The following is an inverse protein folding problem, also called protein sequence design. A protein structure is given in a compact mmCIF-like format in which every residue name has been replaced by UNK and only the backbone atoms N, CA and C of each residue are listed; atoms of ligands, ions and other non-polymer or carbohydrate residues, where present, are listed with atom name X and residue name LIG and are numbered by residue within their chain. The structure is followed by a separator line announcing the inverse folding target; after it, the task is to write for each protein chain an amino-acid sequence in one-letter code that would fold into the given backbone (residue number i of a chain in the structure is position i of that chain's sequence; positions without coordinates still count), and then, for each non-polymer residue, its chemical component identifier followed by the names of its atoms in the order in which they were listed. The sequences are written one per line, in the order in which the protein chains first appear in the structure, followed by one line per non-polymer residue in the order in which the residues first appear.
data_IF_347260351919
#
_entry.id   IF_347260351919
#
_cell.length_a   1.000
_cell.length_b   1.000
_cell.length_c   1.000
_cell.angle_alpha   90.00
_cell.angle_beta   90.00
_cell.angle_gamma   90.00
#
_symmetry.space_group_name_H-M   'P 1'
#
loop_
_entity.id
_entity.type
_entity.pdbx_description
1 polymer ?
#
# COMPACT_ATOMS: atom_id res chain seq x y z
N UNK A 1 18.56 38.64 -48.61
CA UNK A 1 18.32 37.05 -47.88
C UNK A 1 19.05 36.84 -46.92
N UNK A 2 19.30 37.84 -45.98
CA UNK A 2 20.22 37.65 -44.54
C UNK A 2 19.81 38.07 -43.36
N UNK A 3 18.21 38.91 -43.02
CA UNK A 3 17.46 39.34 -42.56
C UNK A 3 16.15 38.71 -42.21
N UNK A 4 15.99 37.41 -42.44
CA UNK A 4 14.58 36.01 -42.46
C UNK A 4 15.15 35.10 -41.27
N UNK A 5 16.75 35.12 -41.16
CA UNK A 5 17.35 34.17 -40.46
C UNK A 5 17.06 34.22 -38.90
N UNK A 6 16.92 35.77 -38.46
CA UNK A 6 16.51 35.42 -36.79
C UNK A 6 15.22 35.85 -36.53
N UNK A 7 14.38 35.36 -37.55
CA UNK A 7 12.81 35.55 -37.44
C UNK A 7 12.61 34.08 -37.08
N UNK A 8 13.52 33.23 -37.56
CA UNK A 8 13.19 31.40 -36.97
C UNK A 8 13.60 31.20 -36.25
N UNK A 9 14.69 31.44 -35.66
CA UNK A 9 15.36 31.15 -34.33
C UNK A 9 14.31 31.84 -33.00
N UNK A 10 14.02 33.20 -32.88
CA UNK A 10 12.67 33.28 -32.08
C UNK A 10 11.45 32.22 -31.94
N UNK A 11 10.62 32.02 -33.26
CA UNK A 11 9.83 31.02 -33.64
C UNK A 11 10.22 29.66 -32.38
N UNK A 12 11.59 29.11 -32.93
CA UNK A 12 11.83 27.97 -32.00
C UNK A 12 12.14 27.88 -30.20
N UNK A 13 12.03 29.08 -29.69
CA UNK A 13 12.01 29.48 -28.32
C UNK A 13 10.46 29.36 -27.80
N UNK A 14 9.62 29.21 -28.49
CA UNK A 14 8.57 29.61 -27.55
C UNK A 14 7.64 28.32 -27.39
N UNK A 15 8.05 27.37 -28.25
CA UNK A 15 8.06 25.53 -27.96
C UNK A 15 8.13 25.66 -26.35
N UNK A 16 7.76 26.56 -25.71
CA UNK A 16 7.71 25.98 -23.77
C UNK A 16 6.78 25.23 -23.76
N UNK A 17 7.22 23.82 -23.80
CA UNK A 17 6.27 21.82 -23.77
C UNK A 17 5.72 22.28 -22.35
N UNK A 18 4.15 22.59 -22.27
CA UNK A 18 3.88 22.59 -21.26
C UNK A 18 4.11 20.76 -20.86
N UNK A 19 4.54 20.28 -19.77
CA UNK A 19 4.91 19.09 -19.25
C UNK A 19 4.04 19.31 -17.70
N UNK A 20 2.43 19.61 -18.30
CA UNK A 20 1.36 18.56 -17.39
C UNK A 20 1.60 17.31 -17.05
N UNK A 21 2.12 17.08 -15.79
CA UNK A 21 2.42 15.96 -15.29
C UNK A 21 0.71 15.38 -15.10
N UNK A 22 0.61 13.96 -15.54
CA UNK A 22 -0.40 13.17 -15.51
C UNK A 22 -0.79 13.50 -13.83
N UNK A 23 -1.69 13.52 -13.65
CA UNK A 23 -2.29 13.21 -11.96
C UNK A 23 -2.75 11.97 -11.69
N UNK A 24 -1.33 11.56 -10.52
CA UNK A 24 -1.35 10.10 -10.03
C UNK A 24 -2.94 9.41 -10.01
N UNK A 25 -4.03 10.14 -9.31
CA UNK A 25 -5.07 9.82 -9.30
C UNK A 25 -6.02 10.74 -9.95
N UNK A 26 -6.99 9.16 -10.63
CA UNK A 26 -8.20 9.98 -11.66
C UNK A 26 -9.62 9.33 -11.04
N UNK A 27 -10.47 10.11 -10.97
CA UNK A 27 -11.41 9.63 -10.06
C UNK A 27 -12.39 8.71 -11.37
N UNK A 28 -13.09 7.93 -10.45
CA UNK A 28 -13.71 6.84 -11.78
C UNK A 28 -14.86 6.35 -10.89
N UNK A 29 -16.03 5.48 -11.74
CA UNK A 29 -17.13 5.12 -11.10
C UNK A 29 -17.23 3.63 -11.51
N UNK A 30 -18.44 3.08 -10.19
CA UNK A 30 -18.33 1.46 -10.74
C UNK A 30 -18.97 1.41 -11.57
N UNK A 31 -19.71 1.91 -12.41
CA UNK A 31 -20.63 1.46 -13.82
C UNK A 31 -19.54 1.33 -14.81
N UNK A 32 -18.57 2.60 -14.98
CA UNK A 32 -17.26 2.19 -16.48
C UNK A 32 -16.50 1.51 -15.93
N UNK A 33 -16.58 0.82 -14.78
CA UNK A 33 -15.54 -0.71 -14.10
C UNK A 33 -16.77 -1.88 -14.16
N UNK A 34 -17.63 -1.86 -14.25
CA UNK A 34 -18.99 -3.38 -14.45
C UNK A 34 -18.63 -4.35 -15.46
N UNK A 35 -17.69 -3.88 -16.19
CA UNK A 35 -17.52 -5.27 -17.02
C UNK A 35 -15.84 -6.03 -16.51
N UNK A 36 -15.54 -4.85 -15.66
CA UNK A 36 -13.78 -5.80 -15.31
C UNK A 36 -13.64 -6.60 -13.82
N UNK A 37 -13.25 -7.67 -14.00
CA UNK A 37 -13.29 -8.82 -12.70
C UNK A 37 -13.13 -7.92 -11.15
N UNK A 38 -13.68 -7.99 -10.31
CA UNK A 38 -13.68 -7.05 -9.30
C UNK A 38 -12.44 -8.11 -8.66
N UNK A 39 -11.60 -7.37 -7.30
CA UNK A 39 -10.56 -7.78 -6.68
C UNK A 39 -11.31 -8.62 -5.70
N UNK A 40 -11.23 -10.62 -5.03
CA UNK A 40 -11.58 -10.74 -4.04
C UNK A 40 -11.77 -10.01 -3.04
N UNK A 41 -12.73 -10.05 -2.38
CA UNK A 41 -13.13 -9.02 -0.76
C UNK A 41 -14.50 -9.46 0.02
N UNK A 42 -13.86 -10.03 1.26
CA UNK A 42 -14.59 -10.30 2.10
C UNK A 42 -15.90 -9.77 2.59
N UNK A 43 -16.06 -8.26 2.34
CA UNK A 43 -17.02 -7.48 2.88
C UNK A 43 -16.53 -6.28 2.15
N UNK A 44 -17.78 -5.66 1.88
CA UNK A 44 -18.05 -4.29 0.83
C UNK A 44 -18.20 -3.07 1.84
N UNK A 45 -17.98 -2.13 1.35
CA UNK A 45 -18.19 -0.92 2.47
C UNK A 45 -19.63 -0.54 1.45
N UNK A 46 -20.37 0.03 2.77
CA UNK A 46 -21.54 0.47 2.37
C UNK A 46 -21.49 2.43 1.77
N UNK A 47 -20.55 2.52 1.43
CA UNK A 47 -19.57 4.08 1.32
C UNK A 47 -18.31 3.61 0.69
N UNK A 48 -17.76 4.53 -0.41
CA UNK A 48 -16.87 4.36 -0.93
C UNK A 48 -16.72 5.40 -2.48
N UNK A 49 -15.43 5.29 -2.56
CA UNK A 49 -14.97 5.77 -3.86
C UNK A 49 -14.00 5.40 -4.68
N UNK A 50 -14.10 5.01 -5.46
CA UNK A 50 -13.01 4.96 -6.73
C UNK A 50 -11.80 5.55 -7.09
N UNK A 51 -11.23 5.38 -7.75
CA UNK A 51 -9.97 6.04 -8.24
C UNK A 51 -9.17 5.03 -9.03
N UNK A 52 -8.74 5.41 -10.53
CA UNK A 52 -7.98 5.22 -11.22
C UNK A 52 -6.40 5.16 -11.05
N UNK A 53 -4.88 4.61 -11.14
CA UNK A 53 -3.83 4.99 -10.06
C UNK A 53 -3.19 4.86 -10.84
N UNK A 54 -2.14 5.49 -11.74
CA UNK A 54 -0.95 5.72 -11.96
C UNK A 54 0.44 5.07 -10.99
N UNK A 55 0.16 3.91 -11.42
CA UNK A 55 0.72 2.93 -10.17
C UNK A 55 2.28 3.06 -10.41
N UNK A 56 2.46 3.17 -12.12
CA UNK A 56 4.14 3.18 -12.31
C UNK A 56 4.87 5.06 -12.02
N UNK A 57 3.75 6.32 -11.82
CA UNK A 57 4.42 7.10 -11.29
C UNK A 57 4.35 7.50 -9.78
N UNK A 58 3.32 6.68 -9.38
CA UNK A 58 3.50 6.71 -7.68
C UNK A 58 4.60 6.52 -7.55
N UNK A 59 5.15 4.86 -7.66
CA UNK A 59 6.32 4.06 -7.47
C UNK A 59 7.53 5.16 -8.06
N UNK A 60 8.08 5.71 -9.01
CA UNK A 60 8.98 6.61 -9.52
C UNK A 60 8.91 7.88 -7.59
N UNK A 61 8.13 8.82 -8.14
CA UNK A 61 7.63 9.28 -6.70
C UNK A 61 8.28 8.63 -5.07
N UNK A 62 7.65 7.50 -4.81
CA UNK A 62 8.08 6.47 -4.08
C UNK A 62 9.68 6.38 -3.04
N UNK A 63 10.15 6.15 -4.53
CA UNK A 63 11.47 5.33 -4.67
C UNK A 63 12.70 7.01 -4.10
N UNK A 64 12.24 7.98 -4.30
CA UNK A 64 13.24 9.55 -3.94
C UNK A 64 12.89 9.46 -2.41
N UNK A 65 11.71 8.44 -1.45
CA UNK A 65 11.78 9.18 -0.20
C UNK A 65 13.01 8.82 0.54
N UNK A 66 13.28 9.44 1.18
CA UNK A 66 14.58 8.84 2.67
C UNK A 66 14.16 7.80 3.64
N UNK A 67 14.88 6.76 4.05
CA UNK A 67 14.72 6.36 5.19
C UNK A 67 14.07 6.66 6.13
N UNK A 68 13.20 6.48 6.46
CA UNK A 68 12.84 7.26 8.43
C UNK A 68 13.74 7.28 9.55
N UNK A 69 14.88 5.99 9.46
CA UNK A 69 15.43 5.98 10.02
C UNK A 69 16.91 7.38 10.28
N UNK A 70 17.19 7.05 9.14
CA UNK A 70 18.07 8.70 9.00
C UNK A 70 18.14 10.05 9.24
N UNK A 71 16.80 10.46 10.09
CA UNK A 71 16.30 11.23 10.74
C UNK A 71 16.01 12.30 10.12
N UNK A 72 16.16 12.78 8.68
CA UNK A 72 16.08 13.43 7.96
C UNK A 72 14.62 14.31 7.48
N UNK A 73 14.30 15.00 6.86
CA UNK A 73 13.51 15.79 6.58
C UNK A 73 12.75 15.33 5.45
N UNK A 74 12.10 14.23 5.19
CA UNK A 74 11.68 14.27 3.55
C UNK A 74 10.67 15.50 2.68
N UNK A 75 11.51 15.27 1.57
CA UNK A 75 10.83 16.52 0.84
C UNK A 75 9.94 15.67 -0.12
N UNK A 76 9.73 14.42 -0.45
CA UNK A 76 8.47 13.49 -1.04
C UNK A 76 7.21 14.01 -0.66
N UNK A 77 6.43 14.46 -1.63
CA UNK A 77 5.18 14.73 -0.74
C UNK A 77 3.95 14.44 -2.22
N UNK A 78 3.37 13.33 -1.37
CA UNK A 78 2.64 12.50 -2.23
C UNK A 78 0.81 12.52 -1.39
N UNK A 79 0.09 12.67 -2.43
CA UNK A 79 -1.50 13.46 -2.83
C UNK A 79 -2.00 11.93 -2.25
N UNK A 80 -3.20 11.77 -1.02
CA UNK A 80 -3.71 10.56 -1.65
C UNK A 80 -5.50 11.28 -1.26
N UNK A 81 -5.96 10.32 -1.63
CA UNK A 81 -7.55 10.64 -1.77
C UNK A 81 -8.16 9.87 -0.19
N UNK A 82 -9.11 10.78 -0.09
CA UNK A 82 -9.70 10.61 1.37
C UNK A 82 -11.35 9.43 1.00
N UNK A 83 -12.01 9.45 1.72
CA UNK A 83 -13.46 8.47 1.67
C UNK A 83 -14.43 9.73 1.38
N UNK A 84 -14.08 10.77 1.81
CA UNK A 84 -14.68 12.36 1.15
C UNK A 84 -14.61 12.47 0.12
N UNK A 85 -13.34 12.05 -0.74
CA UNK A 85 -13.30 12.47 -2.07
C UNK A 85 -12.28 13.00 -2.40
N UNK A 86 -11.38 13.81 -1.66
CA UNK A 86 -10.73 15.08 -1.33
C UNK A 86 -9.28 14.68 -1.52
N UNK A 87 -8.22 15.12 -2.15
CA UNK A 87 -7.40 14.33 -2.24
C UNK A 87 -6.42 15.42 -1.02
N UNK A 88 -5.70 14.54 -0.19
CA UNK A 88 -4.71 14.78 0.94
C UNK A 88 -3.35 14.73 1.05
N UNK A 89 -1.96 15.66 1.17
CA UNK A 89 -0.85 15.16 0.99
C UNK A 89 -0.60 14.80 2.24
N UNK A 90 0.78 14.00 1.85
CA UNK A 90 1.18 12.89 3.16
C UNK A 90 2.49 13.61 2.55
N UNK A 91 3.81 13.61 3.56
CA UNK A 91 4.62 13.98 3.68
C UNK A 91 5.71 12.07 3.62
N UNK A 92 6.25 11.47 2.70
CA UNK A 92 6.59 9.98 2.84
C UNK A 92 7.86 10.06 2.98
N UNK A 93 8.57 8.48 4.00
CA UNK A 93 9.46 8.46 4.40
C UNK A 93 9.34 6.38 4.41
N UNK A 94 10.35 5.91 3.74
CA UNK A 94 10.80 4.95 3.52
C UNK A 94 10.59 3.97 4.76
N UNK A 95 10.08 2.83 4.92
CA UNK A 95 9.90 2.66 6.45
C UNK A 95 10.09 0.87 6.06
N UNK A 96 11.26 0.27 5.60
CA UNK A 96 11.08 -1.05 5.41
C UNK A 96 11.04 -1.98 6.57
N UNK A 97 10.07 -3.05 6.51
CA UNK A 97 9.92 -3.66 7.26
C UNK A 97 11.09 -5.21 7.15
N UNK A 98 11.56 -5.47 5.98
CA UNK A 98 12.15 -6.40 5.97
C UNK A 98 13.80 -6.55 6.03
N UNK A 99 14.24 -7.44 6.33
CA UNK A 99 16.03 -7.31 6.13
C UNK A 99 16.77 -7.04 5.09
N UNK A 100 17.56 -5.90 4.78
CA UNK A 100 18.59 -5.05 3.79
C UNK A 100 18.61 -6.91 2.88
N UNK A 101 19.34 -7.66 2.95
CA UNK A 101 19.62 -8.62 2.35
C UNK A 101 18.02 -8.81 1.32
N UNK A 102 17.01 -9.72 2.20
CA UNK A 102 15.47 -9.76 1.56
C UNK A 102 15.31 -8.36 0.74
N UNK A 103 15.30 -7.15 1.34
CA UNK A 103 14.53 -6.56 0.33
C UNK A 103 15.04 -6.07 -0.76
N UNK A 104 16.53 -6.57 -1.27
CA UNK A 104 17.32 -6.27 -1.99
C UNK A 104 16.98 -7.45 -3.43
N UNK A 105 16.50 -8.88 -2.48
CA UNK A 105 15.85 -9.56 -3.85
C UNK A 105 14.34 -9.83 -4.31
N UNK A 106 13.76 -8.85 -3.28
CA UNK A 106 12.15 -8.30 -3.91
C UNK A 106 11.97 -6.86 -3.59
N UNK A 107 12.43 -6.59 -4.54
CA UNK A 107 12.65 -5.05 -4.68
C UNK A 107 10.83 -4.60 -5.13
N UNK A 108 10.39 -5.28 -5.67
CA UNK A 108 8.89 -4.87 -5.92
C UNK A 108 8.35 -4.99 -4.61
N UNK A 109 8.14 -5.16 -3.42
CA UNK A 109 7.99 -5.20 -1.99
C UNK A 109 8.42 -4.30 -1.36
N UNK A 110 7.80 -3.07 -1.19
CA UNK A 110 7.91 -1.47 -0.47
C UNK A 110 7.28 -1.57 0.59
N UNK A 111 7.51 -0.41 1.64
CA UNK A 111 6.72 -0.33 2.44
C UNK A 111 7.37 1.53 3.29
N UNK A 112 6.12 2.03 3.93
CA UNK A 112 6.59 3.53 3.54
C UNK A 112 5.50 4.01 4.64
N UNK A 113 5.19 4.94 5.29
CA UNK A 113 5.09 5.86 6.02
C UNK A 113 5.02 7.25 5.68
N UNK A 114 3.78 7.85 6.08
CA UNK A 114 3.83 9.25 5.59
C UNK A 114 2.75 9.83 6.90
N UNK A 115 3.20 11.11 6.92
CA UNK A 115 2.63 12.30 8.20
C UNK A 115 2.01 13.44 7.70
N UNK A 116 0.51 13.24 7.52
CA UNK A 116 -0.08 14.21 6.55
C UNK A 116 0.46 16.14 7.23
N UNK A 117 0.38 16.58 5.95
CA UNK A 117 0.08 17.55 5.68
C UNK A 117 -0.96 19.00 5.64
N UNK A 118 -1.88 18.41 5.18
CA UNK A 118 -2.98 18.97 5.54
C UNK A 118 -3.63 18.20 6.79
N UNK A 119 -3.76 17.42 7.33
CA UNK A 119 -3.96 16.61 8.56
C UNK A 119 -2.95 16.23 9.41
N UNK A 120 -2.32 17.21 10.24
CA UNK A 120 -0.85 16.23 11.50
C UNK A 120 -1.80 15.48 12.22
N UNK A 121 -2.69 14.78 12.72
CA UNK A 121 -3.28 13.64 12.90
C UNK A 121 -2.91 12.67 12.31
N UNK A 122 -3.29 12.36 11.28
CA UNK A 122 -3.22 11.55 9.66
C UNK A 122 -1.35 11.03 10.12
N UNK A 123 -1.67 9.35 9.77
CA UNK A 123 -0.81 8.81 9.03
C UNK A 123 -0.82 8.05 8.68
N UNK A 124 -0.32 8.03 7.19
CA UNK A 124 -0.30 7.13 6.35
C UNK A 124 0.71 5.96 6.42
N UNK A 125 0.00 4.55 6.25
CA UNK A 125 0.84 3.41 5.87
C UNK A 125 0.80 3.04 4.53
N UNK A 126 1.52 2.82 3.52
CA UNK A 126 1.59 2.72 2.67
C UNK A 126 2.65 0.80 2.62
N UNK A 127 2.22 0.06 1.35
CA UNK A 127 2.38 -0.83 1.07
C UNK A 127 2.20 -1.11 -0.31
N UNK A 128 3.94 -1.08 -1.53
CA UNK A 128 3.74 -1.31 -2.53
C UNK A 128 4.25 -3.19 -2.51
N UNK A 129 3.43 -3.58 -3.71
CA UNK A 129 3.06 -5.13 -4.02
C UNK A 129 3.31 -5.51 -5.66
N UNK A 130 3.50 -6.75 -5.76
CA UNK A 130 3.11 -7.38 -7.10
C UNK A 130 1.15 -7.04 -7.43
N UNK A 131 0.70 -6.99 -6.25
CA UNK A 131 -0.95 -6.54 -6.16
C UNK A 131 -1.25 -5.65 -5.53
N UNK A 132 0.00 -4.50 -6.16
CA UNK A 132 -0.72 -3.20 -6.16
C UNK A 132 -0.37 -2.30 -4.82
N UNK A 133 -1.15 -1.17 -4.55
CA UNK A 133 -1.60 -0.66 -3.90
C UNK A 133 -1.86 -0.77 -2.39
N UNK A 134 -1.39 -0.95 -1.31
CA UNK A 134 -2.40 -1.10 -0.05
C UNK A 134 -2.09 0.06 0.75
N UNK A 135 -3.20 0.96 1.01
CA UNK A 135 -3.04 1.65 2.44
C UNK A 135 -4.06 1.68 3.50
N UNK A 136 -2.97 1.96 5.07
CA UNK A 136 -3.95 2.65 5.93
C UNK A 136 -3.70 3.35 6.10
N UNK A 137 -4.29 4.77 6.05
CA UNK A 137 -4.24 6.14 6.93
C UNK A 137 -5.13 5.80 8.49
N UNK A 138 -4.59 6.70 9.34
CA UNK A 138 -5.34 6.60 10.65
C UNK A 138 -5.21 7.82 11.38
N UNK A 139 -6.17 8.89 11.62
CA UNK A 139 -6.61 9.90 11.38
C UNK A 139 -7.18 9.90 12.99
N UNK A 140 -7.12 11.28 13.49
CA UNK A 140 -8.17 11.59 14.36
C UNK A 140 -9.82 11.58 13.98
N UNK A 141 -9.81 11.65 12.59
CA UNK A 141 -11.35 11.72 11.69
C UNK A 141 -11.25 9.84 12.00
N UNK A 142 -10.69 9.01 11.75
CA UNK A 142 -11.28 7.64 11.69
C UNK A 142 -10.08 6.96 10.87
N UNK A 143 -10.64 5.97 10.26
CA UNK A 143 -9.14 4.58 9.58
C UNK A 143 -9.84 5.03 8.77
N UNK A 144 -9.18 4.90 7.20
CA UNK A 144 -9.12 4.92 5.78
C UNK A 144 -8.93 4.10 5.63
N UNK A 145 -8.93 3.47 4.05
CA UNK A 145 -8.17 2.36 3.90
C UNK A 145 -8.01 2.17 1.89
N UNK A 146 -7.44 2.24 1.37
CA UNK A 146 -7.45 2.30 0.07
C UNK A 146 -6.87 0.83 -0.66
N UNK A 147 -7.39 0.11 -1.28
CA UNK A 147 -7.20 -1.30 -1.72
C UNK A 147 -7.82 -1.24 -3.44
N UNK A 148 -6.77 -2.09 -3.90
CA UNK A 148 -7.75 -2.74 -5.49
C UNK A 148 -8.86 -2.81 -5.20
N UNK A 149 -9.88 -2.55 -6.70
CA UNK A 149 -10.78 -2.89 -6.39
C UNK A 149 -11.32 -3.75 -7.92
N UNK A 150 -10.23 -3.45 -8.44
CA UNK A 150 -10.11 -4.67 -9.73
C UNK A 150 -9.05 -5.63 -9.70
N UNK A 151 -9.07 -6.56 -10.24
CA UNK A 151 -8.28 -7.69 -10.42
C UNK A 151 -6.70 -7.05 -11.36
N UNK A 152 -6.85 -6.59 -12.22
CA UNK A 152 -5.74 -5.60 -12.45
C UNK A 152 -5.32 -4.97 -11.87
N UNK A 153 -5.45 -4.82 -10.93
CA UNK A 153 -4.70 -3.98 -9.73
C UNK A 153 -4.94 -2.05 -10.25
N UNK A 154 -5.16 -1.66 -11.29
CA UNK A 154 -5.46 -0.77 -11.87
C UNK A 154 -6.10 0.59 -10.77
N UNK A 155 -7.75 -0.26 -10.80
CA UNK A 155 -8.91 0.84 -10.05
C UNK A 155 -8.46 0.51 -8.68
N UNK A 156 -8.52 1.40 -7.75
CA UNK A 156 -8.67 1.28 -6.38
C UNK A 156 -9.65 1.48 -5.68
N UNK A 157 -10.39 1.47 -5.14
CA UNK A 157 -10.92 1.75 -3.81
C UNK A 157 -10.76 2.81 -2.43
N UNK A 158 -11.59 3.74 -2.02
CA UNK A 158 -11.29 4.32 -1.05
C UNK A 158 -12.91 4.46 -0.52
N UNK A 159 -12.40 4.38 0.92
CA UNK A 159 -14.02 3.78 2.23
C UNK A 159 -13.44 3.81 3.57
N UNK A 160 -14.16 4.36 4.66
CA UNK A 160 -13.64 4.28 5.74
C UNK A 160 -14.02 2.88 6.90
N UNK A 161 -12.98 2.51 7.61
CA UNK A 161 -13.72 1.17 8.43
C UNK A 161 -14.62 1.20 8.91
N UNK A 162 -15.47 2.06 9.26
CA UNK A 162 -16.93 2.66 9.71
C UNK A 162 -18.18 1.92 8.80
N UNK A 163 -17.84 2.10 7.51
CA UNK A 163 -18.44 1.93 6.49
C UNK A 163 -18.40 0.15 6.08
N UNK A 164 -17.46 -0.50 6.53
CA UNK A 164 -17.93 -1.97 6.61
C UNK A 164 -18.76 -2.54 7.18
N UNK A 165 -19.63 -3.05 6.54
CA UNK A 165 -20.39 -3.75 7.66
C UNK A 165 -20.45 -5.26 8.13
N UNK A 166 -19.75 -5.30 9.18
CA UNK A 166 -19.13 -6.49 9.50
C UNK A 166 -20.21 -6.79 10.44
N UNK A 167 -20.82 -8.53 10.40
CA UNK A 167 -19.98 -9.34 11.49
C UNK A 167 -19.36 -10.76 11.16
N UNK A 168 -18.03 -10.29 10.44
CA UNK A 168 -17.42 -12.05 10.88
C UNK A 168 -17.28 -12.30 12.17
N UNK A 169 -17.68 -13.23 13.01
CA UNK A 169 -17.56 -13.73 14.07
C UNK A 169 -16.11 -14.32 13.99
N UNK A 170 -15.30 -13.63 14.40
CA UNK A 170 -13.60 -14.84 14.06
C UNK A 170 -14.05 -16.21 14.54
N UNK A 171 -14.34 -17.32 14.18
CA UNK A 171 -14.23 -18.15 14.46
C UNK A 171 -12.95 -19.17 14.82
N UNK A 172 -12.33 -19.10 16.32
CA UNK A 172 -10.83 -19.39 16.47
C UNK A 172 -11.66 -20.72 16.29
N UNK A 173 -11.33 -21.66 14.94
CA UNK A 173 -11.37 -23.54 15.19
C UNK A 173 -10.73 -23.95 15.95
N UNK A 174 -9.26 -23.50 16.46
CA UNK A 174 -8.23 -24.21 17.03
C UNK A 174 -8.90 -24.94 18.32
N UNK A 175 -9.03 -25.95 18.42
CA UNK A 175 -8.86 -27.15 19.16
C UNK A 175 -8.13 -26.85 20.28
N UNK A 176 -8.69 -26.36 21.32
CA UNK A 176 -7.86 -26.08 22.79
C UNK A 176 -7.02 -27.71 23.05
N UNK A 177 -5.63 -28.07 22.83
CA UNK A 177 -5.22 -28.68 23.10
C UNK A 177 -5.21 -28.45 24.60
N UNK A 178 -5.02 -28.87 25.86
CA UNK A 178 -5.47 -28.70 27.28
C UNK A 178 -3.90 -28.95 27.48
N UNK A 179 -3.00 -27.80 27.07
CA UNK A 179 -1.30 -27.44 27.68
C UNK A 179 -1.96 -26.85 28.71
N UNK A 180 -1.93 -27.04 30.23
CA UNK A 180 -1.76 -25.80 30.82
C UNK A 180 -1.73 -24.71 30.99
N UNK A 181 -2.56 -23.83 30.50
CA UNK A 181 -2.82 -22.30 30.42
C UNK A 181 -2.42 -22.34 32.44
N UNK A 182 -1.12 -21.47 33.08
CA UNK A 182 -0.66 -21.17 33.84
C UNK A 182 -1.45 -19.67 34.02
N UNK A 183 -2.58 -19.61 34.57
CA UNK A 183 -3.25 -18.34 35.07
C UNK A 183 -2.65 -17.48 34.40
N UNK A 184 -2.68 -16.41 34.12
CA UNK A 184 -2.26 -15.32 33.36
C UNK A 184 -2.48 -13.93 34.76
N UNK A 185 -1.68 -14.15 35.87
CA UNK A 185 -2.09 -13.63 37.12
C UNK A 185 -1.50 -12.03 36.58
N UNK A 186 -2.29 -11.77 36.74
CA UNK A 186 -2.43 -9.90 36.16
C UNK A 186 -1.63 -9.37 34.94
N UNK A 187 -2.09 -8.53 34.53
CA UNK A 187 -1.42 -7.73 33.63
C UNK A 187 -0.25 -6.73 34.55
N UNK A 188 1.10 -6.99 34.35
CA UNK A 188 2.32 -6.27 34.94
C UNK A 188 1.79 -4.78 34.45
N UNK A 189 2.12 -4.27 35.00
CA UNK A 189 2.28 -2.97 34.53
C UNK A 189 3.00 -2.46 33.59
N UNK A 190 2.88 -1.67 32.38
CA UNK A 190 3.91 -2.22 31.21
C UNK A 190 5.03 -1.76 31.57
N UNK A 191 5.77 -2.39 31.48
CA UNK A 191 7.75 -2.35 32.29
C UNK A 191 8.47 -1.88 30.81
N UNK A 192 7.87 -0.50 30.80
CA UNK A 192 8.85 0.02 29.38
C UNK A 192 10.62 0.00 30.04
N UNK A 193 11.14 -0.52 29.93
CA UNK A 193 12.72 -0.22 30.01
C UNK A 193 13.26 0.78 29.41
N UNK A 194 12.40 1.18 28.27
CA UNK A 194 12.60 2.39 27.17
C UNK A 194 13.80 1.74 26.47
N UNK A 195 14.06 0.69 26.19
CA UNK A 195 14.58 0.28 25.10
C UNK A 195 13.98 0.03 24.26
N UNK A 196 14.38 0.39 23.05
CA UNK A 196 13.89 -0.05 21.52
C UNK A 196 14.51 -1.69 21.42
N UNK A 197 13.42 -2.40 21.19
CA UNK A 197 13.94 -3.82 20.61
C UNK A 197 13.92 -4.39 19.50
N UNK A 198 14.36 -4.48 18.76
CA UNK A 198 14.16 -5.27 17.13
C UNK A 198 14.24 -6.23 16.99
N UNK A 199 13.31 -7.05 16.71
CA UNK A 199 13.66 -8.35 17.20
C UNK A 199 12.97 -8.97 15.24
N UNK A 200 13.67 -9.86 14.83
CA UNK A 200 13.57 -11.19 13.70
C UNK A 200 12.59 -12.03 14.16
N UNK A 201 11.56 -11.81 12.73
CA UNK A 201 10.54 -12.76 12.70
C UNK A 201 11.07 -13.67 11.28
N UNK A 202 11.12 -15.03 11.47
CA UNK A 202 11.25 -16.01 10.54
C UNK A 202 9.13 -16.64 10.26
N UNK A 203 9.25 -17.10 9.22
CA UNK A 203 8.07 -17.08 8.91
C UNK A 203 8.26 -18.52 8.06
N UNK A 204 7.28 -19.15 8.00
CA UNK A 204 6.94 -20.30 7.51
C UNK A 204 5.15 -20.65 7.12
N UNK A 205 4.59 -21.06 6.04
CA UNK A 205 3.56 -20.95 5.47
C UNK A 205 3.54 -22.98 4.49
N UNK A 206 1.99 -23.17 4.85
CA UNK A 206 1.42 -24.28 4.34
C UNK A 206 1.96 -23.94 2.57
N UNK A 207 1.56 -25.22 1.88
CA UNK A 207 1.92 -25.28 0.61
C UNK A 207 0.39 -24.87 -0.42
N UNK A 208 -1.03 -24.66 0.71
CA UNK A 208 -2.38 -24.10 0.11
C UNK A 208 -2.39 -22.71 0.12
N UNK A 209 -1.29 -21.83 1.21
CA UNK A 209 -1.73 -21.15 1.63
C UNK A 209 -0.34 -20.50 -0.04
N UNK A 210 0.62 -20.83 -0.39
CA UNK A 210 1.62 -20.63 -0.93
C UNK A 210 1.17 -20.62 -2.61
N UNK A 211 0.06 -21.41 -3.05
CA UNK A 211 -0.59 -21.85 -3.63
C UNK A 211 -1.86 -21.10 -4.31
N UNK A 212 -2.26 -20.60 -2.94
CA UNK A 212 -3.44 -19.56 -2.93
C UNK A 212 -2.94 -17.90 -3.71
N UNK A 213 -1.96 -17.66 -2.98
CA UNK A 213 -1.04 -16.27 -3.26
C UNK A 213 -0.63 -16.24 -4.86
N UNK A 214 -0.24 -17.51 -5.06
CA UNK A 214 0.43 -17.59 -6.74
C UNK A 214 -0.36 -17.44 -7.51
N UNK A 215 -1.20 -18.53 -7.43
CA UNK A 215 -2.73 -18.16 -8.29
C UNK A 215 -3.49 -17.30 -8.41
N UNK A 216 -3.64 -16.35 -7.48
CA UNK A 216 -4.20 -14.66 -6.99
C UNK A 216 -3.12 -13.93 -7.98
N UNK A 217 -1.99 -14.36 -7.97
CA UNK A 217 -0.59 -13.28 -8.95
C UNK A 217 -1.05 -13.59 -10.13
N UNK A 218 -1.44 -14.65 -10.66
CA UNK A 218 -1.54 -15.09 -11.86
C UNK A 218 -2.26 -14.62 -12.63
N UNK A 219 -3.75 -14.53 -11.79
CA UNK A 219 -5.18 -14.49 -12.23
C UNK A 219 -5.24 -12.82 -12.24
N UNK A 220 -4.46 -12.03 -11.65
CA UNK A 220 -4.26 -10.89 -11.73
C UNK A 220 -3.67 -9.93 -13.03
N UNK A 221 -2.98 -11.02 -13.06
CA UNK A 221 -2.17 -10.61 -14.35
C UNK A 221 -0.69 -10.22 -13.93
N UNK A 222 -0.28 -10.24 -12.47
CA UNK A 222 0.69 -9.67 -11.90
C UNK A 222 1.76 -10.56 -12.07
N UNK A 223 1.54 -11.86 -12.58
CA UNK A 223 3.13 -13.21 -12.55
C UNK A 223 2.71 -14.20 -13.50
N UNK A 224 3.84 -14.53 -14.40
CA UNK A 224 3.35 -15.57 -15.23
C UNK A 224 2.99 -16.91 -15.24
N UNK A 225 2.17 -17.58 -15.35
CA UNK A 225 2.02 -18.84 -14.91
C UNK A 225 3.50 -19.70 -14.91
N UNK A 226 4.88 -19.84 -15.74
CA UNK A 226 5.72 -20.14 -15.62
C UNK A 226 6.61 -19.35 -15.43
N UNK A 227 6.40 -18.37 -14.18
CA UNK A 227 6.99 -17.58 -13.48
C UNK A 227 8.15 -18.19 -12.42
N UNK A 228 9.14 -18.67 -12.10
CA UNK A 228 10.25 -19.15 -11.69
C UNK A 228 10.04 -18.95 -10.11
N UNK A 229 10.45 -20.01 -9.62
CA UNK A 229 10.28 -20.11 -7.76
C UNK A 229 10.75 -18.86 -7.15
N UNK A 230 11.94 -18.03 -7.58
CA UNK A 230 11.81 -16.83 -6.89
C UNK A 230 10.57 -15.89 -6.98
N UNK A 231 10.21 -15.80 -8.16
CA UNK A 231 9.07 -14.87 -8.34
C UNK A 231 7.76 -15.29 -7.69
N UNK A 232 7.90 -16.61 -7.63
CA UNK A 232 6.29 -17.09 -6.85
C UNK A 232 6.94 -17.09 -5.01
N UNK A 233 8.00 -17.28 -4.96
CA UNK A 233 8.11 -16.61 -3.21
C UNK A 233 8.32 -14.99 -3.03
N UNK A 234 7.92 -14.67 -4.15
CA UNK A 234 7.84 -12.75 -4.15
C UNK A 234 6.28 -12.49 -3.78
N UNK A 235 5.46 -13.17 -4.08
CA UNK A 235 4.19 -13.30 -4.45
C UNK A 235 3.84 -13.74 -3.08
N UNK A 236 4.40 -14.90 -2.50
CA UNK A 236 3.98 -15.37 -1.18
C UNK A 236 4.34 -14.08 -0.13
N UNK A 237 5.43 -13.75 0.07
CA UNK A 237 5.64 -12.97 0.69
C UNK A 237 4.93 -10.97 0.39
N UNK A 238 4.65 -11.04 -0.58
CA UNK A 238 3.68 -9.58 -0.74
C UNK A 238 2.73 -10.01 -0.48
N UNK A 239 1.78 -11.06 -0.44
CA UNK A 239 0.68 -11.49 0.11
C UNK A 239 0.68 -11.38 1.67
N UNK A 240 1.73 -12.11 2.19
CA UNK A 240 2.11 -11.80 3.79
C UNK A 240 1.95 -10.19 4.50
N UNK A 241 2.88 -9.26 3.66
CA UNK A 241 3.46 -7.91 3.81
C UNK A 241 2.34 -6.78 3.82
N UNK A 242 1.34 -7.65 2.76
CA UNK A 242 -0.39 -7.01 3.04
C UNK A 242 -1.04 -7.40 4.47
N UNK A 243 -0.92 -8.72 4.93
CA UNK A 243 -1.75 -8.76 6.39
C UNK A 243 -1.16 -8.11 7.76
N UNK A 244 0.46 -7.96 7.17
CA UNK A 244 1.23 -7.89 8.38
C UNK A 244 1.22 -6.10 8.80
N UNK A 245 1.06 -5.61 7.49
CA UNK A 245 0.97 -4.00 7.88
C UNK A 245 -0.72 -4.07 8.58
N UNK A 246 -1.30 -4.34 7.96
CA UNK A 246 -2.53 -4.46 8.96
C UNK A 246 -3.03 -4.97 9.88
N UNK A 247 -2.36 -6.00 10.93
CA UNK A 247 -1.73 -6.52 11.76
C UNK A 247 -0.94 -5.46 12.94
N UNK A 248 0.54 -4.96 12.33
CA UNK A 248 1.31 -4.74 13.00
C UNK A 248 0.84 -3.24 13.92
N UNK A 249 -0.53 -2.94 13.12
CA UNK A 249 -0.84 -1.53 14.10
C UNK A 249 -1.94 -2.01 14.97
N UNK A 250 -2.81 -2.96 15.14
CA UNK A 250 -3.12 -3.72 16.05
C UNK A 250 -2.45 -4.02 17.55
N UNK A 251 -1.25 -4.08 17.64
CA UNK A 251 -0.14 -4.25 18.76
C UNK A 251 0.36 -2.40 18.90
#
# INVERSE_FOLDING_TARGET
MKKLLPLIVFVLMFSAGYSQSLPIWTKTTAEKLSVLEKADRSSMPQKFQIYHLDFSGLKSQLQMAPSRETGEVSNVIIAFPNPQGKLENYRIYESSVMAPELAKKYPEIQAYIGQGIDDPTAKIHLTTTIFGLHTMTLSGRGTFYIDPYTKDVKNYIVYDKSDLTAPRNFECHVQDSATNSEEFIGTPPPASDGRFRTYRLAMACTIEYAAFHVNAAVAAGTLSPTATTAQKKAAVFGGYERYCCSCKQCL
#
